data_IF_384338634425
#
_entry.id   IF_384338634425
#
_cell.length_a   1.000
_cell.length_b   1.000
_cell.length_c   1.000
_cell.angle_alpha   90.00
_cell.angle_beta   90.00
_cell.angle_gamma   90.00
#
_symmetry.space_group_name_H-M   'P 1'
#
loop_
_entity.id
_entity.type
_entity.pdbx_description
1 polymer ?
#
# COMPACT_ATOMS: atom_id res chain seq x y z
N UNK A 1 1.49 -17.11 -1.66
CA UNK A 1 0.81 -17.28 -0.37
C UNK A 1 0.39 -18.13 1.02
N UNK A 2 -1.16 -18.56 0.26
CA UNK A 2 -1.12 -19.42 1.62
C UNK A 2 -0.89 -20.75 1.65
N UNK A 3 0.06 -21.27 0.38
CA UNK A 3 0.90 -22.10 1.14
C UNK A 3 2.42 -21.77 2.28
N UNK A 4 2.34 -20.65 1.89
CA UNK A 4 3.38 -20.16 3.18
C UNK A 4 2.93 -19.89 4.52
N UNK A 5 1.45 -19.79 4.53
CA UNK A 5 1.21 -19.23 5.70
C UNK A 5 0.39 -20.37 6.50
N UNK A 6 0.08 -21.38 5.52
CA UNK A 6 0.42 -23.28 6.20
C UNK A 6 1.38 -23.74 7.03
N UNK A 7 2.47 -22.93 6.11
CA UNK A 7 3.71 -23.64 6.54
C UNK A 7 4.32 -22.83 8.20
N UNK A 8 3.41 -21.93 8.23
CA UNK A 8 3.87 -20.75 9.14
C UNK A 8 3.11 -21.37 11.02
N UNK A 9 2.09 -22.34 9.83
CA UNK A 9 1.39 -22.48 11.03
C UNK A 9 1.66 -24.13 11.47
N UNK A 10 2.77 -24.56 10.82
CA UNK A 10 3.53 -25.64 10.89
C UNK A 10 3.01 -27.30 10.14
N UNK A 11 1.83 -26.44 9.12
CA UNK A 11 1.38 -27.80 8.63
C UNK A 11 2.43 -28.05 7.14
N UNK A 12 2.28 -29.34 6.93
CA UNK A 12 3.33 -29.82 5.76
C UNK A 12 2.26 -30.02 4.82
N UNK A 13 2.55 -29.11 3.85
CA UNK A 13 1.53 -29.76 2.66
C UNK A 13 2.21 -30.40 1.55
N UNK A 14 1.91 -31.18 0.99
CA UNK A 14 2.07 -32.44 0.27
C UNK A 14 1.66 -32.04 -0.98
N UNK A 15 2.23 -32.86 -2.13
CA UNK A 15 1.93 -32.64 -3.76
C UNK A 15 0.47 -33.11 -4.02
N UNK A 16 0.36 -34.23 -3.24
CA UNK A 16 -0.99 -34.52 -3.33
C UNK A 16 -2.69 -33.77 -3.13
N UNK A 17 -2.04 -32.70 -2.31
CA UNK A 17 -3.27 -31.83 -1.74
C UNK A 17 -3.02 -30.29 -3.02
N UNK A 18 -2.51 -30.61 -3.98
CA UNK A 18 -2.69 -29.93 -5.14
C UNK A 18 -2.56 -28.17 -4.59
N UNK A 19 -1.40 -28.28 -3.97
CA UNK A 19 -1.15 -27.01 -3.49
C UNK A 19 -1.03 -25.71 -4.72
N UNK A 20 -1.14 -26.24 -5.70
CA UNK A 20 -0.86 -24.95 -6.98
C UNK A 20 -2.18 -23.99 -6.76
N UNK A 21 -2.95 -24.51 -6.56
CA UNK A 21 -4.09 -23.42 -6.63
C UNK A 21 -5.23 -23.39 -5.69
N UNK A 22 -5.50 -22.44 -4.80
CA UNK A 22 -6.65 -22.53 -3.70
C UNK A 22 -7.59 -23.48 -3.45
N UNK A 23 -8.66 -23.46 -4.82
CA UNK A 23 -9.81 -23.84 -5.13
C UNK A 23 -9.39 -25.46 -5.44
N UNK A 24 -8.67 -26.13 -5.60
CA UNK A 24 -8.46 -27.76 -5.81
C UNK A 24 -7.84 -27.89 -4.73
N UNK A 25 -7.48 -27.28 -3.77
CA UNK A 25 -6.59 -27.72 -2.47
C UNK A 25 -7.46 -28.13 -1.53
N UNK A 26 -7.12 -29.33 -1.02
CA UNK A 26 -8.07 -30.24 0.39
C UNK A 26 -7.48 -29.56 1.46
N UNK A 27 -8.38 -28.77 2.25
CA UNK A 27 -7.69 -27.31 2.90
C UNK A 27 -8.38 -27.81 4.10
N UNK A 28 -9.32 -29.35 4.50
CA UNK A 28 -10.07 -29.66 5.94
C UNK A 28 -8.63 -30.34 6.62
N UNK A 29 -7.83 -30.53 6.12
CA UNK A 29 -7.15 -31.11 6.96
C UNK A 29 -5.65 -30.56 7.93
N UNK A 30 -6.20 -29.36 7.49
CA UNK A 30 -5.35 -27.66 7.79
C UNK A 30 -5.71 -26.97 8.68
N UNK A 31 -7.22 -26.92 8.71
CA UNK A 31 -7.99 -25.85 9.09
C UNK A 31 -7.82 -26.13 10.70
N UNK A 32 -7.75 -27.34 11.52
CA UNK A 32 -7.83 -27.02 13.25
C UNK A 32 -6.37 -26.45 13.55
N UNK A 33 -5.10 -26.93 12.78
CA UNK A 33 -3.66 -26.54 12.94
C UNK A 33 -3.87 -25.08 12.75
N UNK A 34 -4.70 -24.78 11.68
CA UNK A 34 -4.30 -23.09 11.10
C UNK A 34 -5.34 -22.20 12.22
N UNK A 35 -6.48 -22.87 13.06
CA UNK A 35 -7.02 -22.47 13.51
C UNK A 35 -6.19 -22.04 15.16
N UNK A 36 -5.69 -23.32 15.43
CA UNK A 36 -5.15 -22.96 16.49
C UNK A 36 -3.50 -22.20 16.80
N UNK A 37 -3.16 -21.82 15.19
CA UNK A 37 -2.19 -21.57 15.14
C UNK A 37 -2.37 -19.64 15.61
N UNK A 38 -3.60 -19.29 14.89
CA UNK A 38 -4.01 -18.04 14.89
C UNK A 38 -4.40 -18.01 16.19
N UNK A 39 -5.26 -18.68 17.18
CA UNK A 39 -5.34 -18.45 18.40
C UNK A 39 -3.82 -18.26 19.15
N UNK A 40 -2.97 -18.69 18.71
CA UNK A 40 -1.72 -18.12 19.83
C UNK A 40 -1.06 -16.85 18.86
N UNK A 41 -1.33 -16.25 17.70
CA UNK A 41 -0.59 -15.47 17.21
C UNK A 41 -1.35 -14.21 18.00
N UNK A 42 -0.30 -13.64 18.97
CA UNK A 42 -0.60 -12.47 20.50
C UNK A 42 -0.29 -11.46 18.43
N UNK A 43 -0.98 -10.61 17.88
CA UNK A 43 -0.67 -9.45 17.31
C UNK A 43 0.13 -8.44 18.14
N UNK A 44 1.34 -8.08 17.65
CA UNK A 44 1.75 -7.18 18.23
C UNK A 44 1.19 -5.86 18.28
N UNK A 45 1.12 -5.94 20.28
CA UNK A 45 0.37 -4.60 20.86
C UNK A 45 0.48 -3.51 20.16
N UNK A 46 0.37 -2.72 19.29
CA UNK A 46 0.88 -1.72 18.62
C UNK A 46 0.20 -0.61 20.22
N UNK A 47 1.36 -0.08 20.52
CA UNK A 47 1.60 1.03 21.54
C UNK A 47 0.60 2.29 20.37
N UNK A 48 -0.04 2.23 19.53
CA UNK A 48 -0.45 3.42 18.51
C UNK A 48 -0.83 4.68 19.85
N UNK A 49 0.15 5.58 19.88
CA UNK A 49 0.62 6.68 20.28
C UNK A 49 -1.12 7.49 20.21
N UNK A 50 -1.66 7.80 21.23
CA UNK A 50 -3.26 8.15 20.90
C UNK A 50 -3.41 9.41 20.20
N UNK A 51 -2.49 10.04 19.45
CA UNK A 51 -2.64 10.66 18.19
C UNK A 51 -2.71 10.15 16.66
N UNK A 52 -4.12 10.61 16.08
CA UNK A 52 -4.32 10.41 14.94
C UNK A 52 -2.90 10.84 13.72
N UNK A 53 -2.59 10.05 12.85
CA UNK A 53 -1.43 10.68 12.43
C UNK A 53 -2.63 10.81 10.74
N UNK A 54 -3.80 10.51 10.78
CA UNK A 54 -4.88 10.71 9.44
C UNK A 54 -6.02 10.77 10.13
N UNK A 55 -7.22 11.27 9.91
CA UNK A 55 -8.53 11.59 10.43
C UNK A 55 -9.52 12.37 9.17
N UNK A 56 -10.48 11.27 9.08
CA UNK A 56 -11.25 11.98 7.39
C UNK A 56 -13.07 12.27 8.76
N UNK A 57 -13.25 13.16 8.61
CA UNK A 57 -14.09 13.49 9.32
C UNK A 57 -15.80 13.90 8.29
N UNK A 58 -16.80 13.20 8.64
CA UNK A 58 -17.74 13.65 7.41
C UNK A 58 -17.57 13.78 6.03
N UNK A 59 -16.83 13.02 5.70
CA UNK A 59 -16.70 13.20 4.13
C UNK A 59 -17.44 12.59 2.69
N UNK A 60 -17.97 13.60 2.33
CA UNK A 60 -19.12 13.23 1.30
C UNK A 60 -18.13 13.77 -0.28
N UNK A 61 -18.22 12.94 -1.25
CA UNK A 61 -18.15 13.03 -2.61
C UNK A 61 -19.05 12.67 -3.49
N UNK A 62 -19.45 13.54 -4.85
CA UNK A 62 -19.63 12.82 -5.79
C UNK A 62 -19.32 13.54 -7.19
N UNK A 63 -18.68 12.46 -8.02
CA UNK A 63 -18.50 13.06 -9.85
C UNK A 63 -19.61 13.58 -10.49
N UNK A 64 -20.68 13.00 -9.89
CA UNK A 64 -21.94 13.87 -10.68
C UNK A 64 -22.95 14.62 -9.18
N UNK A 65 -23.54 15.81 -9.46
CA UNK A 65 -24.46 16.34 -8.42
C UNK A 65 -25.54 15.03 -8.52
N UNK A 66 -25.56 14.95 -7.01
CA UNK A 66 -27.08 14.43 -6.74
C UNK A 66 -27.11 12.46 -7.02
N UNK A 67 -25.61 11.91 -7.37
CA UNK A 67 -24.81 10.33 -7.46
C UNK A 67 -23.74 10.78 -6.53
N UNK A 68 -24.17 10.39 -5.25
CA UNK A 68 -23.33 9.92 -4.45
C UNK A 68 -22.23 8.23 -4.52
N UNK A 69 -20.91 9.08 -4.52
CA UNK A 69 -20.13 7.82 -4.27
C UNK A 69 -19.21 7.63 -3.11
N UNK A 70 -19.57 8.87 -1.98
CA UNK A 70 -18.83 8.46 -0.60
C UNK A 70 -19.87 9.22 -0.24
N UNK A 71 -20.80 8.91 0.92
CA UNK A 71 -21.68 9.71 2.25
C UNK A 71 -21.07 9.16 3.49
N UNK A 72 -20.98 10.31 4.09
CA UNK A 72 -20.87 10.56 5.64
C UNK A 72 -19.43 9.37 5.91
N UNK A 73 -18.34 9.74 5.30
CA UNK A 73 -17.32 8.64 5.64
C UNK A 73 -16.25 9.49 6.87
N UNK A 74 -15.98 8.67 7.61
CA UNK A 74 -15.51 8.77 8.75
C UNK A 74 -14.87 7.71 9.63
N UNK A 75 -13.25 7.92 9.76
CA UNK A 75 -12.81 7.38 10.55
C UNK A 75 -11.47 7.89 10.44
N UNK A 76 -10.28 6.80 11.33
CA UNK A 76 -8.84 7.78 11.98
C UNK A 76 -7.79 6.80 11.82
N UNK A 77 -7.01 6.95 11.75
CA UNK A 77 -5.81 5.96 11.81
C UNK A 77 -4.37 6.60 12.38
N UNK A 78 -4.07 5.89 13.82
CA UNK A 78 -3.13 6.45 14.67
C UNK A 78 -1.68 5.85 13.86
N UNK A 79 -0.74 6.75 14.18
CA UNK A 79 0.64 6.21 14.26
C UNK A 79 1.30 4.94 14.76
N UNK A 80 1.39 4.08 13.24
CA UNK A 80 1.72 2.52 13.16
C UNK A 80 0.46 1.87 13.40
N UNK A 81 -0.62 2.33 13.46
CA UNK A 81 -1.86 1.39 13.15
C UNK A 81 -1.87 0.97 11.17
N UNK A 82 -2.46 -0.09 10.88
CA UNK A 82 -3.09 -0.26 9.65
C UNK A 82 -4.33 -0.42 9.78
N UNK A 83 -5.29 0.21 9.08
CA UNK A 83 -6.18 0.25 8.52
C UNK A 83 -6.50 -0.08 6.69
N UNK A 84 -7.19 -1.70 7.37
CA UNK A 84 -7.69 -2.30 5.55
C UNK A 84 -9.14 -1.67 5.10
N UNK A 85 -9.16 -0.72 4.29
CA UNK A 85 -10.51 -0.57 3.40
C UNK A 85 -11.23 -1.46 2.45
N UNK A 86 -12.04 -2.48 3.16
CA UNK A 86 -12.89 -3.51 1.76
C UNK A 86 -14.25 -2.74 1.24
N UNK A 87 -14.33 -3.50 0.59
CA UNK A 87 -15.72 -3.07 -0.32
C UNK A 87 -15.43 -4.03 -1.79
N UNK A 88 -16.75 -3.65 -2.39
CA UNK A 88 -17.05 -4.51 -3.92
C UNK A 88 -16.05 -3.23 -5.33
N UNK A 89 -15.99 -3.61 -5.97
CA UNK A 89 -15.50 -2.78 -7.42
C UNK A 89 -16.44 -1.67 -7.15
N UNK A 90 -15.84 -0.10 -7.51
CA UNK A 90 -16.73 1.08 -7.67
C UNK A 90 -17.21 1.20 -6.58
N UNK A 91 -16.97 0.28 -5.02
CA UNK A 91 -17.76 1.33 -3.79
C UNK A 91 -16.59 2.55 -3.34
N UNK A 92 -16.17 3.32 -4.68
CA UNK A 92 -15.26 4.51 -4.08
C UNK A 92 -14.10 4.23 -3.09
N UNK A 93 -13.84 3.16 -3.22
CA UNK A 93 -11.98 3.32 -2.23
C UNK A 93 -11.38 4.00 -3.11
N UNK A 94 -10.91 4.07 -4.61
CA UNK A 94 -9.72 4.60 -5.24
C UNK A 94 -10.15 6.40 -5.16
N UNK A 95 -10.94 6.08 -4.94
CA UNK A 95 -12.06 8.08 -4.87
C UNK A 95 -11.59 8.21 -3.56
N UNK A 96 -11.93 7.68 -2.49
CA UNK A 96 -11.31 8.03 -1.20
C UNK A 96 -9.61 8.22 -0.98
N UNK A 97 -8.84 7.58 -1.89
CA UNK A 97 -6.96 7.61 -1.88
C UNK A 97 -7.44 9.15 -3.14
N UNK A 98 -7.78 9.55 -3.54
CA UNK A 98 -7.65 10.18 -4.62
C UNK A 98 -8.20 11.62 -3.74
N UNK A 99 -9.10 11.73 -3.05
CA UNK A 99 -9.54 12.53 -1.95
C UNK A 99 -8.32 13.20 -0.74
N UNK A 100 -7.65 11.81 -0.47
CA UNK A 100 -6.97 11.93 0.96
C UNK A 100 -5.41 12.49 0.23
N UNK A 101 -5.55 12.49 -0.97
CA UNK A 101 -3.93 12.69 -1.97
C UNK A 101 -4.17 13.88 -2.71
N UNK A 102 -5.11 14.61 -2.76
CA UNK A 102 -6.26 16.19 -3.09
C UNK A 102 -5.86 15.95 -4.84
N UNK A 103 -5.77 14.67 -5.38
CA UNK A 103 -6.57 14.79 -6.96
C UNK A 103 -7.80 15.31 -6.89
N UNK A 104 -8.45 15.18 -6.36
CA UNK A 104 -10.01 15.75 -6.31
C UNK A 104 -10.34 16.54 -5.03
N UNK A 105 -11.21 17.16 -4.77
CA UNK A 105 -11.79 17.93 -3.79
C UNK A 105 -13.13 17.54 -2.65
N UNK A 106 -13.30 16.83 -1.79
CA UNK A 106 -14.96 16.75 -1.24
C UNK A 106 -15.86 17.64 -1.68
N UNK A 107 -16.65 17.01 -1.37
CA UNK A 107 -18.05 18.03 -2.01
C UNK A 107 -18.48 18.37 0.13
N UNK A 108 -17.96 17.79 1.29
CA UNK A 108 -18.26 18.33 2.58
C UNK A 108 -17.59 17.71 3.16
N UNK A 109 -17.00 17.50 4.45
CA UNK A 109 -15.95 17.04 5.41
C UNK A 109 -14.64 17.76 5.05
N UNK A 110 -14.18 16.64 6.05
CA UNK A 110 -12.56 17.10 5.91
C UNK A 110 -11.51 16.51 6.10
N UNK A 111 -10.25 16.51 5.73
CA UNK A 111 -9.22 15.42 6.20
C UNK A 111 -8.00 16.04 6.72
N UNK A 112 -7.93 15.54 8.12
CA UNK A 112 -6.77 16.03 9.03
C UNK A 112 -5.20 15.16 8.77
N UNK A 113 -4.21 15.81 8.49
CA UNK A 113 -3.14 15.17 8.66
C UNK A 113 -2.57 15.58 9.60
N UNK A 114 -1.95 15.02 11.29
CA UNK A 114 -1.12 15.27 12.26
C UNK A 114 -2.19 16.13 13.49
N UNK A 115 -3.82 16.23 12.96
CA UNK A 115 -4.32 17.26 13.68
C UNK A 115 -4.73 18.54 12.88
N UNK A 116 -3.88 18.62 11.74
CA UNK A 116 -4.50 19.93 10.92
C UNK A 116 -4.64 20.23 9.42
N UNK A 117 -5.57 20.49 9.08
CA UNK A 117 -6.60 20.25 8.20
C UNK A 117 -5.84 20.03 6.34
N UNK A 118 -5.61 20.08 5.67
CA UNK A 118 -5.17 20.05 4.44
C UNK A 118 -5.75 20.07 3.32
N UNK A 119 -6.74 20.73 3.21
CA UNK A 119 -7.86 20.88 2.28
C UNK A 119 -6.90 22.19 1.57
N UNK A 120 -5.99 23.18 2.04
CA UNK A 120 -5.24 24.31 1.16
C UNK A 120 -3.95 23.50 0.87
N UNK A 121 -3.71 22.34 0.95
CA UNK A 121 -2.36 21.98 0.65
C UNK A 121 -2.59 21.27 -1.38
N UNK A 122 -1.49 21.91 -1.61
CA UNK A 122 -1.25 21.08 -2.78
C UNK A 122 -0.87 19.61 -3.08
N UNK A 123 -1.14 19.22 -4.53
CA UNK A 123 -1.14 17.91 -4.32
C UNK A 123 0.56 17.49 -3.99
N UNK A 124 1.31 18.39 -4.14
CA UNK A 124 3.44 18.01 -3.55
C UNK A 124 2.74 18.82 -2.13
N UNK A 125 2.65 19.38 -1.97
CA UNK A 125 2.84 19.13 0.14
C UNK A 125 2.17 18.05 0.37
N UNK A 126 0.90 17.35 0.20
CA UNK A 126 0.65 16.16 0.71
C UNK A 126 1.26 15.16 0.03
N UNK A 127 2.13 14.79 -0.57
CA UNK A 127 2.72 13.96 -1.32
C UNK A 127 4.71 14.34 -0.02
N UNK A 128 4.60 14.84 0.65
CA UNK A 128 5.97 14.94 1.49
C UNK A 128 5.40 14.06 2.55
N UNK A 129 4.16 13.98 3.06
CA UNK A 129 3.73 13.18 3.74
C UNK A 129 2.83 11.63 3.71
N UNK A 130 2.11 12.03 2.37
CA UNK A 130 1.44 10.71 1.93
C UNK A 130 2.22 9.97 0.97
N UNK A 131 2.11 8.57 0.71
CA UNK A 131 2.77 8.07 -0.57
C UNK A 131 1.34 6.86 -0.56
N UNK A 132 1.14 7.25 -2.10
CA UNK A 132 0.05 6.12 -3.02
C UNK A 132 0.84 5.45 -3.74
N UNK A 133 0.33 3.87 -3.68
CA UNK A 133 0.88 2.90 -4.30
C UNK A 133 -0.57 2.88 -5.33
N UNK A 134 -0.41 3.15 -6.78
CA UNK A 134 -1.98 3.03 -7.47
C UNK A 134 -2.09 1.23 -7.95
N UNK A 135 -2.89 0.74 -7.81
CA UNK A 135 -3.47 -0.29 -8.99
C UNK A 135 -2.62 -0.76 -9.79
N UNK A 136 -2.53 -0.11 -10.89
CA UNK A 136 -1.45 -0.14 -12.00
C UNK A 136 -0.53 0.14 -11.73
N UNK A 137 0.45 -0.42 -11.52
CA UNK A 137 1.71 -0.16 -11.96
C UNK A 137 2.74 0.54 -13.08
N UNK A 138 2.33 0.43 -13.94
CA UNK A 138 2.38 1.15 -15.23
C UNK A 138 2.31 2.68 -15.52
N UNK A 139 1.37 2.81 -14.80
CA UNK A 139 0.65 4.77 -14.76
C UNK A 139 1.46 5.18 -13.76
N UNK A 140 2.50 4.51 -13.17
CA UNK A 140 3.40 5.32 -11.82
C UNK A 140 5.13 5.11 -12.82
N UNK A 141 4.91 4.35 -13.22
CA UNK A 141 6.71 3.94 -13.78
C UNK A 141 6.81 4.94 -14.66
N UNK A 142 8.31 5.69 -14.73
CA UNK A 142 8.56 6.89 -15.48
C UNK A 142 10.03 7.06 -16.33
N UNK A 143 10.72 6.04 -15.57
CA UNK A 143 12.19 5.50 -15.94
C UNK A 143 12.47 4.19 -16.73
N UNK A 144 13.03 4.25 -17.52
CA UNK A 144 13.34 2.65 -18.02
C UNK A 144 14.45 1.88 -17.30
N UNK A 145 15.08 2.28 -16.33
CA UNK A 145 16.19 1.46 -15.01
C UNK A 145 15.19 1.72 -13.94
N UNK A 146 15.60 0.68 -13.36
CA UNK A 146 14.76 0.13 -11.70
C UNK A 146 15.69 1.05 -10.74
N UNK A 147 16.88 1.19 -10.50
CA UNK A 147 17.19 2.56 -9.79
C UNK A 147 16.71 3.78 -10.38
N UNK A 148 16.87 3.89 -11.24
CA UNK A 148 16.48 5.73 -11.55
C UNK A 148 14.92 6.24 -11.43
N UNK A 149 14.33 4.71 -11.35
CA UNK A 149 13.14 4.70 -10.80
C UNK A 149 12.54 5.25 -9.56
N UNK A 150 13.03 4.33 -8.73
CA UNK A 150 13.71 4.75 -7.11
C UNK A 150 14.01 5.49 -6.42
N UNK A 151 15.19 6.45 -7.50
CA UNK A 151 15.64 7.37 -6.71
C UNK A 151 15.22 8.87 -7.10
N UNK A 152 14.16 8.66 -8.39
CA UNK A 152 13.77 9.32 -8.93
C UNK A 152 12.54 10.89 -8.18
N UNK A 153 12.39 10.42 -6.73
CA UNK A 153 11.95 10.95 -5.92
C UNK A 153 12.73 11.88 -5.04
N UNK A 154 13.72 10.75 -4.98
CA UNK A 154 14.68 11.98 -4.04
C UNK A 154 15.64 13.25 -4.37
N UNK A 155 15.78 12.32 -5.95
CA UNK A 155 16.72 13.49 -6.81
C UNK A 155 15.88 14.65 -7.07
N UNK A 156 14.68 14.81 -7.18
CA UNK A 156 13.70 15.77 -7.24
C UNK A 156 13.60 16.72 -6.21
N UNK A 157 13.95 15.88 -5.03
CA UNK A 157 14.21 16.85 -3.42
C UNK A 157 15.49 16.63 -3.38
N UNK A 158 16.72 17.15 -4.42
CA UNK A 158 17.67 17.62 -4.31
C UNK A 158 18.86 16.77 -2.95
N UNK A 159 18.72 15.58 -2.92
CA UNK A 159 19.40 14.74 -1.67
C UNK A 159 20.41 14.23 -2.53
N UNK A 160 21.73 14.12 -1.79
CA UNK A 160 22.90 13.40 -2.86
C UNK A 160 22.74 12.54 -3.15
N UNK A 161 23.72 12.26 -3.91
CA UNK A 161 23.61 11.03 -4.78
C UNK A 161 24.21 9.90 -4.38
N UNK A 162 24.92 9.55 -3.06
CA UNK A 162 25.87 8.98 -1.64
C UNK A 162 24.78 8.35 -1.28
N UNK A 163 23.89 9.77 -0.53
CA UNK A 163 22.42 8.85 0.26
C UNK A 163 21.34 8.60 -1.00
N UNK A 164 21.05 8.87 -2.14
CA UNK A 164 20.61 8.10 -2.63
C UNK A 164 20.53 6.85 -2.88
N UNK A 165 21.62 6.45 -3.17
CA UNK A 165 21.89 5.18 -3.12
C UNK A 165 21.99 4.25 -2.08
N UNK A 166 22.07 4.31 -1.29
CA UNK A 166 22.35 3.98 0.08
C UNK A 166 20.91 3.71 0.64
N UNK A 167 20.01 4.50 0.36
CA UNK A 167 18.43 4.66 0.54
C UNK A 167 17.94 3.51 -0.77
N UNK A 168 18.10 3.87 -1.86
CA UNK A 168 17.39 2.94 -2.78
C UNK A 168 17.98 1.48 -2.95
N UNK A 169 19.18 1.16 -2.42
CA UNK A 169 19.39 -0.20 -2.11
C UNK A 169 18.90 -0.67 -0.85
N UNK A 170 18.75 -0.10 0.09
CA UNK A 170 17.74 -0.37 1.27
C UNK A 170 16.63 -1.06 0.78
N UNK A 171 15.76 0.23 0.24
CA UNK A 171 14.38 -0.19 -0.21
C UNK A 171 14.20 -1.80 -1.56
N UNK A 172 15.35 -1.05 -2.00
CA UNK A 172 15.47 -2.73 -3.35
C UNK A 172 15.21 -3.84 -2.51
N UNK A 173 16.54 -3.94 -1.16
CA UNK A 173 16.69 -5.59 -1.01
C UNK A 173 14.83 -5.81 -0.37
N UNK A 174 14.57 -4.79 0.74
CA UNK A 174 13.29 -5.21 1.06
C UNK A 174 12.32 -4.94 0.37
N UNK A 175 12.40 -4.74 -0.83
CA UNK A 175 11.30 -5.65 -1.94
C UNK A 175 11.75 -6.66 -2.65
N UNK A 176 12.98 -7.21 -2.48
CA UNK A 176 13.62 -8.26 -3.03
C UNK A 176 13.74 -8.20 -4.28
N UNK A 177 14.12 -6.67 -4.80
CA UNK A 177 14.41 -6.37 -6.38
C UNK A 177 15.87 -5.95 -6.24
N UNK A 178 17.15 -6.10 -5.54
CA UNK A 178 18.30 -5.75 -4.94
C UNK A 178 18.88 -6.31 -6.03
N UNK A 179 18.77 -7.68 -6.49
CA UNK A 179 19.24 -8.56 -7.62
C UNK A 179 19.56 -7.64 -9.09
N UNK A 180 18.08 -7.27 -9.64
CA UNK A 180 17.62 -6.99 -10.42
C UNK A 180 17.95 -4.95 -10.54
N UNK A 181 18.41 -4.34 -9.59
CA UNK A 181 18.90 -2.66 -9.67
C UNK A 181 19.26 -2.32 -10.55
N UNK A 182 19.98 -2.68 -11.58
CA UNK A 182 20.74 -2.48 -12.75
C UNK A 182 20.28 -2.97 -13.99
N UNK A 183 18.58 -3.28 -14.19
CA UNK A 183 17.79 -4.17 -14.96
C UNK A 183 16.80 -3.17 -15.56
N UNK A 184 16.43 -3.27 -16.90
CA UNK A 184 15.09 -1.87 -17.37
C UNK A 184 14.00 -2.90 -16.88
N UNK A 185 13.16 -1.77 -16.26
CA UNK A 185 11.65 -1.95 -15.74
C UNK A 185 11.26 -2.94 -17.30
N UNK A 186 11.19 -2.60 -18.18
CA UNK A 186 10.42 -3.49 -18.93
C UNK A 186 10.60 -4.97 -19.41
N UNK A 187 12.14 -5.47 -18.95
CA UNK A 187 12.26 -6.89 -18.54
C UNK A 187 10.96 -7.48 -16.99
N UNK A 188 10.85 -6.42 -16.49
CA UNK A 188 10.11 -6.93 -14.94
C UNK A 188 8.28 -7.80 -15.21
N UNK A 189 8.23 -9.10 -15.07
CA UNK A 189 6.52 -9.05 -14.66
C UNK A 189 6.23 -8.37 -14.16
N UNK A 190 4.73 -8.38 -14.01
CA UNK A 190 3.59 -7.12 -13.45
C UNK A 190 3.80 -7.03 -12.41
N UNK A 191 3.91 -7.92 -11.32
CA UNK A 191 4.44 -7.87 -9.76
C UNK A 191 5.37 -7.91 -9.41
N UNK A 192 6.40 -7.55 -10.27
CA UNK A 192 7.77 -7.19 -9.98
C UNK A 192 7.79 -5.67 -9.92
N UNK A 193 7.28 -5.05 -11.54
CA UNK A 193 6.93 -4.01 -11.56
C UNK A 193 5.83 -3.20 -10.33
N UNK A 194 4.83 -3.85 -9.65
CA UNK A 194 4.44 -3.61 -8.58
C UNK A 194 5.35 -3.15 -7.39
N UNK A 195 5.77 -3.85 -7.38
CA UNK A 195 7.21 -4.11 -5.96
C UNK A 195 8.39 -2.75 -5.86
N UNK A 196 8.68 -2.31 -7.69
CA UNK A 196 9.03 -1.18 -7.90
C UNK A 196 8.29 -0.04 -7.93
N UNK A 197 6.85 0.25 -8.28
CA UNK A 197 6.35 1.13 -7.38
C UNK A 197 6.37 1.18 -5.83
N UNK A 198 6.26 0.22 -4.97
CA UNK A 198 6.42 0.09 -3.62
C UNK A 198 7.61 0.63 -3.44
N UNK A 199 8.44 0.32 -3.57
CA UNK A 199 10.17 0.68 -3.21
C UNK A 199 10.08 2.14 -3.63
N UNK A 200 9.75 2.69 -4.71
CA UNK A 200 9.83 4.14 -5.23
C UNK A 200 8.87 4.90 -4.23
N UNK A 201 8.23 4.70 -3.43
CA UNK A 201 7.38 5.62 -2.65
C UNK A 201 7.69 5.34 -1.07
N UNK A 202 8.28 3.96 -0.65
CA UNK A 202 9.13 3.54 0.44
C UNK A 202 10.54 4.49 0.45
N UNK A 203 10.77 4.61 -0.57
CA UNK A 203 12.46 5.16 -0.27
C UNK A 203 12.03 6.91 0.19
N UNK A 204 11.27 7.60 0.09
CA UNK A 204 10.68 8.73 0.09
C UNK A 204 10.37 8.92 1.57
N UNK A 205 9.95 7.57 2.47
CA UNK A 205 9.74 7.82 3.85
C UNK A 205 8.71 8.52 4.46
N UNK A 206 7.31 8.00 3.31
CA UNK A 206 6.44 8.59 4.19
C UNK A 206 5.12 8.18 5.52
N UNK A 207 4.71 9.75 5.99
CA UNK A 207 4.11 9.08 6.95
C UNK A 207 2.85 8.58 6.89
N UNK A 208 2.44 8.33 5.87
CA UNK A 208 1.07 7.64 5.70
C UNK A 208 0.88 6.85 4.28
N UNK A 209 1.05 5.74 4.14
CA UNK A 209 0.80 4.81 3.07
C UNK A 209 -0.45 4.31 2.23
N UNK A 210 -0.58 4.51 0.97
CA UNK A 210 -1.75 4.02 0.80
C UNK A 210 -1.53 3.00 -0.60
N UNK A 211 -2.13 2.12 0.11
CA UNK A 211 -1.66 0.96 -0.67
C UNK A 211 -3.25 0.46 -1.95
N UNK A 212 -3.79 0.72 -3.11
CA UNK A 212 -4.60 0.61 -3.79
C UNK A 212 -4.19 -1.00 -4.30
N UNK A 213 -5.12 -1.68 -4.17
CA UNK A 213 -5.05 -3.14 -4.45
C UNK A 213 -3.63 -3.93 -4.41
N UNK A 214 -2.91 -3.87 -3.39
CA UNK A 214 -1.18 -4.08 -3.28
C UNK A 214 -1.20 -5.72 -4.27
N UNK A 215 -2.26 -6.40 -3.93
CA UNK A 215 -2.12 -7.89 -4.38
C UNK A 215 -2.55 -8.39 -5.84
N UNK A 216 -3.37 -7.01 -6.24
CA UNK A 216 -3.89 -7.43 -7.54
C UNK A 216 -2.86 -8.00 -8.87
N UNK A 217 -3.12 -9.02 -9.73
CA UNK A 217 -2.39 -9.39 -10.61
C UNK A 217 -1.22 -10.27 -10.06
N UNK A 218 -0.45 -10.90 -8.74
CA UNK A 218 0.38 -11.61 -8.42
C UNK A 218 -0.54 -13.11 -8.39
#
# INVERSE_FOLDING_TARGET
>A
LYVTALKHAGCQVAAKDHPQHIETMHLEPYQEKVRTWFEKVSLPETQAEEKPALEVLDLDFSYITGKPILSDIHFRINKGEMLAIVGKNGAGKSTLSNLICGFIHPDHGKILLNGSDIADKSIKERGEAIGLVMQNPNQMISKPMIFDEVALGLRVRGVPEEEVKERVYEKLKICGLYPFRNWPVSALSFGQKKRVTIASILVMNPEILILDEPTAGQ
#
